data_IF_976576821974
#
_entry.id   IF_976576821974
#
_cell.length_a   1.000
_cell.length_b   1.000
_cell.length_c   1.000
_cell.angle_alpha   90.00
_cell.angle_beta   90.00
_cell.angle_gamma   90.00
#
_symmetry.space_group_name_H-M   'P 1'
#
loop_
_entity.id
_entity.type
_entity.pdbx_description
1 polymer ?
#
# COMPACT_ATOMS: atom_id res chain seq x y z
N UNK A 1 64.61 1.46 62.94
CA UNK A 1 63.81 -0.01 64.14
C UNK A 1 62.80 -0.26 63.50
N UNK A 2 62.16 -1.38 63.16
CA UNK A 2 60.78 -2.26 63.39
C UNK A 2 60.60 -2.63 64.96
N UNK A 3 59.82 -3.49 65.15
CA UNK A 3 58.14 -4.17 64.44
C UNK A 3 57.11 -3.48 65.32
N UNK A 4 56.05 -3.71 65.06
CA UNK A 4 55.29 -5.03 65.42
C UNK A 4 53.79 -4.93 64.86
N UNK A 5 53.61 -5.97 64.35
CA UNK A 5 52.07 -6.58 63.46
C UNK A 5 50.84 -6.43 64.35
N UNK A 6 49.64 -6.11 64.33
CA UNK A 6 48.52 -6.92 64.02
C UNK A 6 47.09 -6.83 63.42
N UNK A 7 46.93 -8.03 63.05
CA UNK A 7 46.52 -8.73 61.82
C UNK A 7 44.95 -8.43 62.37
N UNK A 8 43.84 -8.20 61.58
CA UNK A 8 42.21 -7.93 61.56
C UNK A 8 41.80 -8.53 60.81
N UNK A 9 41.90 -9.76 60.38
CA UNK A 9 40.96 -10.47 59.02
C UNK A 9 39.71 -10.07 59.21
N UNK A 10 39.56 -9.22 58.47
CA UNK A 10 37.80 -8.88 58.04
C UNK A 10 37.31 -10.26 57.23
N UNK A 11 36.80 -11.68 57.22
CA UNK A 11 35.93 -12.20 56.62
C UNK A 11 34.51 -11.46 56.17
N UNK A 12 34.55 -11.04 54.99
CA UNK A 12 33.77 -10.65 53.89
C UNK A 12 32.97 -11.66 53.50
N UNK A 13 32.14 -12.42 53.47
CA UNK A 13 31.37 -13.49 52.95
C UNK A 13 30.34 -12.53 51.37
N UNK A 14 30.70 -13.14 50.35
CA UNK A 14 29.37 -12.67 48.98
C UNK A 14 28.40 -13.07 49.25
N UNK A 15 27.66 -12.74 49.50
CA UNK A 15 26.42 -12.99 49.60
C UNK A 15 25.87 -13.56 47.76
N UNK A 16 25.91 -14.09 47.15
CA UNK A 16 25.41 -14.59 46.42
C UNK A 16 23.75 -14.70 46.39
N UNK A 17 23.28 -13.24 45.61
CA UNK A 17 21.79 -12.78 45.42
C UNK A 17 21.51 -13.95 43.88
N UNK A 18 21.27 -15.30 44.12
CA UNK A 18 20.87 -16.29 42.84
C UNK A 18 19.27 -15.66 42.99
N UNK A 19 19.09 -14.38 42.29
CA UNK A 19 17.68 -14.30 41.43
C UNK A 19 17.12 -15.23 40.65
N UNK A 20 16.54 -15.85 41.27
CA UNK A 20 15.20 -17.45 40.81
C UNK A 20 14.28 -16.09 39.74
N UNK A 21 14.44 -16.24 38.37
CA UNK A 21 13.96 -15.34 37.45
C UNK A 21 12.62 -16.33 37.45
N UNK A 22 11.63 -16.65 38.01
CA UNK A 22 10.41 -16.84 37.42
C UNK A 22 9.65 -16.55 36.69
N UNK A 23 10.59 -16.83 35.41
CA UNK A 23 9.82 -16.45 34.30
C UNK A 23 7.95 -17.66 34.20
N UNK A 24 7.51 -16.67 34.60
CA UNK A 24 5.56 -17.31 34.49
C UNK A 24 5.53 -17.47 33.23
N UNK A 25 6.23 -18.40 32.59
CA UNK A 25 5.27 -18.98 31.31
C UNK A 25 3.90 -18.98 31.20
N UNK A 26 3.35 -17.67 31.10
CA UNK A 26 1.54 -17.89 30.91
C UNK A 26 1.77 -18.53 29.82
N UNK A 27 1.43 -19.85 29.67
CA UNK A 27 0.52 -20.90 28.69
C UNK A 27 -0.37 -19.79 28.40
N UNK A 28 -0.20 -18.99 26.56
CA UNK A 28 -0.88 -18.07 26.08
C UNK A 28 -1.91 -19.50 25.56
N UNK A 29 -3.16 -19.77 26.17
CA UNK A 29 -3.99 -20.21 25.04
C UNK A 29 -3.96 -20.18 23.71
N UNK A 30 -4.67 -20.93 22.44
CA UNK A 30 -4.04 -20.48 21.15
C UNK A 30 -5.50 -19.39 21.32
N UNK A 31 -4.94 -19.11 20.78
CA UNK A 31 -6.07 -17.29 20.39
C UNK A 31 -6.80 -17.84 19.35
N UNK A 32 -8.14 -18.66 19.39
CA UNK A 32 -8.91 -18.96 18.34
C UNK A 32 -8.79 -17.60 17.41
N UNK A 33 -8.51 -17.62 16.15
CA UNK A 33 -9.23 -16.89 14.93
C UNK A 33 -10.32 -16.23 14.94
N UNK A 34 -9.97 -15.22 15.29
CA UNK A 34 -11.38 -14.15 15.59
C UNK A 34 -12.10 -13.97 14.02
N UNK A 35 -13.56 -14.43 14.46
CA UNK A 35 -14.30 -14.75 13.37
C UNK A 35 -14.76 -13.30 12.92
N UNK A 36 -14.77 -13.21 11.96
CA UNK A 36 -15.57 -11.49 11.13
C UNK A 36 -16.44 -11.87 10.24
N UNK A 37 -17.64 -11.06 10.09
CA UNK A 37 -18.51 -10.98 8.50
C UNK A 37 -17.43 -11.09 7.65
N UNK A 38 -17.94 -11.83 6.42
CA UNK A 38 -17.50 -12.58 5.41
C UNK A 38 -17.47 -11.18 4.30
N UNK A 39 -18.50 -10.16 4.52
CA UNK A 39 -18.59 -9.00 3.79
C UNK A 39 -17.62 -7.84 4.50
N UNK A 40 -17.17 -8.21 5.27
CA UNK A 40 -15.46 -7.34 6.21
C UNK A 40 -14.52 -7.67 5.17
N UNK A 41 -14.36 -8.43 4.52
CA UNK A 41 -12.51 -9.12 4.18
C UNK A 41 -13.71 -8.70 2.32
N UNK A 42 -14.63 -9.44 1.96
CA UNK A 42 -14.99 -9.47 0.31
C UNK A 42 -16.11 -8.99 0.42
N UNK A 43 -16.14 -7.63 0.49
CA UNK A 43 -17.75 -6.98 0.31
C UNK A 43 -18.35 -7.06 -1.05
N UNK A 44 -17.73 -7.06 -2.17
CA UNK A 44 -18.01 -7.44 -3.48
C UNK A 44 -17.83 -8.76 -3.67
N UNK A 45 -18.40 -9.43 -4.69
CA UNK A 45 -18.83 -10.86 -4.84
C UNK A 45 -19.46 -11.43 -6.51
N UNK A 46 -19.32 -12.08 -6.81
CA UNK A 46 -20.12 -11.88 -8.23
C UNK A 46 -21.34 -11.89 -8.58
N UNK A 47 -21.99 -11.75 -7.65
CA UNK A 47 -23.67 -11.70 -7.23
C UNK A 47 -23.84 -10.66 -6.49
N UNK A 48 -23.35 -9.96 -5.81
CA UNK A 48 -23.39 -8.85 -4.64
C UNK A 48 -22.19 -8.11 -4.85
N UNK A 49 -22.47 -6.57 -4.58
CA UNK A 49 -21.62 -5.51 -4.58
C UNK A 49 -22.64 -4.54 -3.56
N UNK A 50 -21.27 -4.56 -2.72
CA UNK A 50 -22.16 -4.08 -1.38
C UNK A 50 -20.76 -3.12 -1.40
N UNK A 51 -21.47 -1.82 0.04
CA UNK A 51 -20.00 -1.35 0.26
C UNK A 51 -19.92 -1.37 2.10
N UNK A 52 -18.47 -0.81 2.73
CA UNK A 52 -18.55 -1.17 4.28
C UNK A 52 -18.56 0.19 4.45
N UNK A 53 -19.23 0.73 5.62
CA UNK A 53 -19.10 2.35 6.02
C UNK A 53 -18.04 1.71 7.45
N UNK A 54 -17.75 2.59 7.93
CA UNK A 54 -16.94 2.84 9.39
C UNK A 54 -17.21 3.88 10.24
N UNK A 55 -17.16 3.46 11.68
CA UNK A 55 -17.41 4.70 12.63
C UNK A 55 -16.55 4.01 13.90
N UNK A 56 -16.02 5.36 14.57
CA UNK A 56 -15.28 5.15 15.91
C UNK A 56 -16.24 4.15 16.65
N UNK A 57 -16.48 2.91 18.02
CA UNK A 57 -17.39 2.60 18.21
C UNK A 57 -18.61 3.47 19.41
N UNK A 58 -17.55 4.48 19.62
CA UNK A 58 -18.17 5.08 20.66
C UNK A 58 -18.68 6.34 19.84
N UNK A 59 -19.99 7.27 20.97
CA UNK A 59 -20.42 8.63 19.80
C UNK A 59 -21.10 9.19 20.93
N UNK A 60 -21.04 10.50 21.21
CA UNK A 60 -21.75 11.12 22.41
C UNK A 60 -23.20 11.37 21.79
N UNK A 61 -23.88 10.68 20.60
CA UNK A 61 -25.28 10.95 20.36
C UNK A 61 -25.64 9.51 20.75
N UNK A 62 -26.45 8.76 21.02
CA UNK A 62 -27.58 7.94 20.55
C UNK A 62 -27.30 6.69 19.88
N UNK A 63 -27.04 5.86 19.36
CA UNK A 63 -26.34 5.37 18.22
C UNK A 63 -25.90 6.24 16.99
N UNK A 64 -25.33 7.46 17.26
CA UNK A 64 -24.56 7.79 16.65
C UNK A 64 -23.60 7.30 15.58
N UNK A 65 -22.93 6.49 16.01
CA UNK A 65 -21.81 5.93 15.03
C UNK A 65 -22.14 4.61 14.18
N UNK A 66 -23.64 4.36 15.15
CA UNK A 66 -24.38 3.08 14.00
C UNK A 66 -25.15 3.73 12.72
N UNK A 67 -25.37 4.93 13.22
CA UNK A 67 -26.17 5.74 12.23
C UNK A 67 -24.62 6.26 11.02
N UNK A 68 -23.67 6.91 11.40
CA UNK A 68 -22.74 7.21 10.87
C UNK A 68 -21.98 5.98 10.12
N UNK A 69 -21.94 5.11 10.54
CA UNK A 69 -21.27 3.75 9.37
C UNK A 69 -22.34 3.65 8.88
N UNK A 70 -23.43 3.34 8.96
CA UNK A 70 -24.72 3.14 7.67
C UNK A 70 -24.85 4.36 6.50
N UNK A 71 -24.49 5.69 6.90
CA UNK A 71 -24.67 6.71 6.45
C UNK A 71 -23.67 6.80 5.54
N UNK A 72 -22.56 6.36 5.35
CA UNK A 72 -20.91 6.21 4.93
C UNK A 72 -21.00 4.79 4.14
N UNK A 73 -21.51 3.79 4.70
CA UNK A 73 -21.70 2.91 3.45
C UNK A 73 -22.90 2.97 1.89
N UNK A 74 -23.95 3.61 2.58
CA UNK A 74 -24.77 3.89 1.47
C UNK A 74 -24.35 5.09 0.98
N UNK A 75 -23.47 6.20 1.34
CA UNK A 75 -23.05 7.53 0.38
C UNK A 75 -22.18 6.94 -0.52
N UNK A 76 -21.10 5.82 0.17
CA UNK A 76 -19.99 5.01 -1.25
C UNK A 76 -21.24 4.34 -2.07
N UNK A 77 -22.07 3.28 -2.09
CA UNK A 77 -23.06 3.23 -3.17
C UNK A 77 -23.60 3.75 -3.47
N UNK A 78 -24.43 4.90 -3.31
CA UNK A 78 -24.88 5.77 -4.16
C UNK A 78 -23.73 6.72 -4.78
N UNK A 79 -22.54 6.61 -4.39
CA UNK A 79 -21.63 7.76 -5.34
C UNK A 79 -21.00 6.55 -6.48
N UNK A 80 -21.19 5.09 -5.94
CA UNK A 80 -20.58 4.23 -7.00
C UNK A 80 -21.72 4.19 -7.85
N UNK A 81 -23.08 4.13 -8.06
CA UNK A 81 -24.23 4.33 -9.12
C UNK A 81 -24.27 5.54 -9.89
N UNK A 82 -23.71 6.76 -9.38
CA UNK A 82 -24.05 8.18 -9.53
C UNK A 82 -25.15 8.67 -9.50
N UNK A 83 -25.93 8.34 -8.09
CA UNK A 83 -27.00 8.86 -7.75
C UNK A 83 -27.39 9.97 -7.15
N UNK A 84 -28.27 11.33 -8.48
CA UNK A 84 -28.17 12.77 -7.36
C UNK A 84 -28.35 12.63 -6.10
N UNK A 85 -28.32 13.80 -5.34
CA UNK A 85 -29.00 14.31 -4.15
C UNK A 85 -28.64 13.14 -3.12
N UNK A 86 -27.30 12.80 -3.14
CA UNK A 86 -26.55 11.79 -1.47
C UNK A 86 -27.39 12.66 -0.12
N UNK A 87 -27.59 13.91 -0.11
CA UNK A 87 -27.98 14.34 1.26
C UNK A 87 -29.34 13.67 1.79
N UNK A 88 -30.41 13.89 0.74
CA UNK A 88 -31.50 13.62 0.81
C UNK A 88 -31.43 12.09 1.28
N UNK A 89 -31.38 10.97 0.58
CA UNK A 89 -30.40 9.77 0.70
C UNK A 89 -30.50 9.56 2.08
N UNK A 90 -29.42 10.20 2.46
CA UNK A 90 -28.58 9.54 3.64
C UNK A 90 -29.54 10.29 5.06
N UNK A 91 -30.17 10.95 4.68
CA UNK A 91 -31.52 11.61 6.04
C UNK A 91 -32.79 10.14 5.97
N UNK A 92 -32.82 9.14 5.08
CA UNK A 92 -33.41 8.25 5.39
C UNK A 92 -32.86 7.33 6.39
N UNK A 93 -31.77 7.09 6.42
CA UNK A 93 -31.24 6.03 7.12
C UNK A 93 -31.56 6.21 8.97
N UNK A 94 -32.17 5.03 9.23
CA UNK A 94 -32.27 5.22 10.95
C UNK A 94 -31.90 3.87 11.47
N UNK A 95 -31.78 4.09 12.82
CA UNK A 95 -30.76 3.23 13.55
C UNK A 95 -32.15 1.89 14.05
N UNK A 96 -33.12 1.73 13.64
CA UNK A 96 -33.74 0.60 13.18
C UNK A 96 -34.44 -0.37 11.83
N UNK A 97 -33.82 0.59 10.94
CA UNK A 97 -34.05 0.18 9.54
C UNK A 97 -32.69 -0.91 9.21
N UNK A 98 -33.47 -1.84 8.81
CA UNK A 98 -32.47 -2.84 7.94
C UNK A 98 -32.76 -3.13 6.62
N UNK A 99 -33.21 -1.60 6.01
CA UNK A 99 -33.47 -1.45 4.50
C UNK A 99 -34.11 -0.16 4.22
N UNK A 100 -33.40 0.89 3.12
CA UNK A 100 -33.84 1.73 2.80
C UNK A 100 -34.45 1.65 1.44
N UNK A 101 -35.93 2.30 0.60
CA UNK A 101 -35.83 2.67 -0.33
C UNK A 101 -35.36 3.99 -0.82
N UNK A 102 -33.95 3.94 -2.22
CA UNK A 102 -33.83 5.40 -2.40
C UNK A 102 -35.26 5.93 -3.47
N UNK A 103 -34.95 6.96 -3.70
CA UNK A 103 -35.41 7.73 -4.71
C UNK A 103 -35.78 7.50 -6.17
N UNK A 104 -34.85 6.28 -6.81
CA UNK A 104 -34.86 6.16 -7.81
C UNK A 104 -35.76 4.52 -8.05
N UNK A 105 -36.36 4.74 -6.61
CA UNK A 105 -37.27 3.08 -5.95
C UNK A 105 -36.22 1.41 -5.69
N UNK A 106 -35.15 1.66 -5.86
CA UNK A 106 -34.11 0.54 -5.61
C UNK A 106 -34.13 0.46 -4.24
N UNK A 107 -33.91 -0.65 -3.88
CA UNK A 107 -33.78 -1.11 -2.10
C UNK A 107 -32.22 -1.51 -1.80
N UNK A 108 -32.03 -0.98 -1.02
CA UNK A 108 -30.68 -1.31 0.06
C UNK A 108 -30.74 -1.67 1.19
N UNK A 109 -30.29 -2.41 1.28
CA UNK A 109 -29.92 -3.45 2.57
C UNK A 109 -28.99 -2.81 3.67
N UNK A 110 -28.66 -3.13 4.72
CA UNK A 110 -28.48 -2.77 6.16
C UNK A 110 -27.90 -4.13 6.32
N UNK A 111 -26.58 -4.46 6.90
CA UNK A 111 -26.39 -5.59 7.58
C UNK A 111 -26.50 -5.34 9.11
N UNK A 112 -26.30 -6.13 10.16
CA UNK A 112 -26.28 -6.02 11.23
C UNK A 112 -25.03 -5.80 11.61
N UNK A 113 -24.58 -4.60 12.93
CA UNK A 113 -23.65 -3.94 12.89
C UNK A 113 -22.50 -5.10 13.52
N UNK A 114 -21.27 -4.87 13.11
CA UNK A 114 -20.41 -5.43 13.55
C UNK A 114 -19.53 -4.80 14.12
N UNK A 115 -18.72 -5.00 15.59
CA UNK A 115 -18.30 -4.06 16.90
C UNK A 115 -17.34 -4.19 16.97
N UNK A 116 -16.56 -3.83 16.73
CA UNK A 116 -14.97 -4.22 17.74
C UNK A 116 -14.39 -3.05 18.38
N UNK A 117 -13.63 -3.43 19.33
CA UNK A 117 -13.26 -2.41 20.45
C UNK A 117 -12.65 -1.09 20.24
N UNK A 118 -12.54 -0.81 18.49
CA UNK A 118 -11.71 0.27 18.08
C UNK A 118 -13.13 0.77 16.91
N UNK A 119 -13.75 -0.46 15.99
CA UNK A 119 -14.50 0.09 15.23
C UNK A 119 -15.82 -0.05 15.15
N UNK A 120 -16.62 0.11 14.54
CA UNK A 120 -18.03 -0.28 14.36
C UNK A 120 -18.25 -0.28 12.57
N UNK A 121 -18.88 -1.63 12.17
CA UNK A 121 -18.46 -2.12 10.84
C UNK A 121 -20.15 -1.94 10.56
N UNK A 122 -20.50 -1.31 9.37
CA UNK A 122 -22.07 -1.80 8.87
C UNK A 122 -21.90 -1.52 7.32
N UNK A 123 -22.42 -2.80 6.62
CA UNK A 123 -22.55 -3.25 5.31
C UNK A 123 -23.86 -2.77 4.38
N UNK A 124 -23.93 -1.78 3.84
CA UNK A 124 -24.55 -1.78 2.34
C UNK A 124 -24.91 -2.78 1.26
N UNK A 125 -26.09 -2.92 0.65
CA UNK A 125 -25.94 -3.30 -0.36
C UNK A 125 -27.68 -3.56 -1.08
N UNK A 126 -27.32 -3.75 -2.50
CA UNK A 126 -28.90 -3.75 -3.40
C UNK A 126 -28.86 -4.96 -3.38
N UNK A 127 -28.27 -6.12 -2.88
CA UNK A 127 -29.05 -7.42 -3.15
C UNK A 127 -29.52 -7.41 -1.31
N UNK A 128 -30.43 -7.91 -0.98
CA UNK A 128 -31.09 -8.82 0.25
C UNK A 128 -29.93 -9.55 1.35
N UNK A 129 -29.57 -9.85 2.16
CA UNK A 129 -28.48 -10.11 3.12
C UNK A 129 -29.41 -11.53 4.00
N UNK A 130 -28.60 -12.64 3.38
CA UNK A 130 -29.76 -13.86 3.79
C UNK A 130 -28.44 -14.49 4.70
N UNK A 131 -28.44 -14.21 6.41
CA UNK A 131 -27.39 -14.69 6.94
C UNK A 131 -25.94 -13.76 6.86
N UNK A 132 -25.37 -13.42 8.01
CA UNK A 132 -24.10 -13.13 7.85
C UNK A 132 -22.74 -14.14 7.94
N UNK A 133 -23.13 -14.86 6.85
CA UNK A 133 -21.53 -15.73 7.37
C UNK A 133 -20.51 -15.21 7.63
N UNK A 134 -19.87 -16.04 8.56
CA UNK A 134 -18.50 -16.03 9.49
C UNK A 134 -17.79 -15.97 8.88
N UNK A 135 -16.03 -15.53 8.16
CA UNK A 135 -15.07 -15.93 8.01
C UNK A 135 -13.86 -15.81 8.73
N UNK A 136 -12.62 -16.28 8.99
CA UNK A 136 -11.49 -15.97 9.64
C UNK A 136 -10.48 -14.89 9.35
N UNK A 137 -10.11 -14.04 10.00
CA UNK A 137 -9.52 -12.68 9.69
C UNK A 137 -8.31 -13.70 8.81
N UNK A 138 -7.88 -12.95 7.91
CA UNK A 138 -7.12 -13.17 6.63
C UNK A 138 -5.46 -11.87 6.79
N UNK A 139 -4.85 -12.89 7.15
CA UNK A 139 -3.32 -12.05 7.26
C UNK A 139 -2.76 -12.20 6.20
N UNK A 140 -1.68 -10.83 5.62
CA UNK A 140 -1.51 -11.00 4.63
C UNK A 140 0.43 -11.48 4.59
N UNK A 141 0.62 -12.63 3.74
CA UNK A 141 2.02 -13.16 3.59
C UNK A 141 2.66 -12.67 2.38
N UNK A 142 3.40 -11.27 2.21
CA UNK A 142 3.88 -10.87 0.82
C UNK A 142 5.03 -12.58 0.43
N UNK A 143 5.76 -12.83 1.51
CA UNK A 143 6.72 -13.67 0.86
C UNK A 143 6.19 -14.60 -0.24
N UNK A 144 5.11 -15.21 0.48
CA UNK A 144 3.84 -15.98 0.22
C UNK A 144 2.88 -15.62 -1.32
N UNK A 145 2.78 -14.37 -1.13
CA UNK A 145 1.96 -13.48 -1.70
C UNK A 145 0.55 -14.44 -1.51
N UNK A 146 -0.11 -14.32 -0.14
CA UNK A 146 -0.76 -14.83 0.58
C UNK A 146 -1.93 -13.66 1.01
N UNK A 147 -3.04 -13.74 0.71
CA UNK A 147 -3.77 -14.46 -0.22
C UNK A 147 -3.26 -14.02 -1.45
N UNK A 148 -3.94 -14.58 -2.74
CA UNK A 148 -2.93 -14.99 -4.18
C UNK A 148 -3.29 -13.39 -4.78
N UNK A 149 -4.11 -12.60 -4.46
CA UNK A 149 -4.47 -10.86 -4.93
C UNK A 149 -3.31 -10.27 -4.47
N UNK A 150 -2.52 -10.26 -3.80
CA UNK A 150 -1.54 -9.70 -3.01
C UNK A 150 -0.49 -9.45 -4.08
N UNK A 151 -0.25 -10.28 -5.26
CA UNK A 151 1.27 -10.29 -5.86
C UNK A 151 -0.22 -10.98 -7.52
N UNK A 152 -1.44 -11.11 -7.61
CA UNK A 152 -2.21 -11.20 -8.62
C UNK A 152 -1.77 -10.28 -10.13
N UNK A 153 -1.58 -11.25 -10.97
CA UNK A 153 -0.66 -10.80 -12.52
C UNK A 153 -1.41 -9.98 -13.36
N UNK A 154 -3.53 -10.12 -12.97
CA UNK A 154 -4.03 -10.62 -14.43
C UNK A 154 -5.68 -9.86 -13.59
N UNK A 155 -5.14 -8.64 -13.25
CA UNK A 155 -6.54 -7.99 -12.97
C UNK A 155 -5.87 -6.43 -12.81
N UNK A 156 -6.65 -5.39 -13.77
CA UNK A 156 -6.62 -3.86 -13.43
C UNK A 156 -6.92 -3.34 -11.84
N UNK A 157 -6.24 -3.75 -11.01
CA UNK A 157 -6.98 -3.45 -9.65
C UNK A 157 -5.30 -2.79 -8.77
N UNK A 158 -5.26 -2.23 -7.59
CA UNK A 158 -4.68 -1.18 -7.52
C UNK A 158 -4.75 -1.76 -5.47
N UNK A 159 -3.90 -2.17 -4.75
CA UNK A 159 -3.71 -1.99 -3.67
C UNK A 159 -3.42 -1.02 -2.89
N UNK A 160 -4.62 -0.69 -2.09
CA UNK A 160 -4.52 0.59 -1.02
C UNK A 160 -4.12 0.08 0.10
N UNK A 161 -3.28 1.05 0.48
CA UNK A 161 -2.69 0.79 2.14
C UNK A 161 -3.18 1.15 3.19
N UNK A 162 -3.70 1.37 4.41
CA UNK A 162 -4.36 1.87 5.19
C UNK A 162 -2.93 2.89 6.26
N UNK A 163 -1.90 2.90 6.03
CA UNK A 163 -0.49 3.39 6.71
C UNK A 163 -0.78 4.61 7.46
N UNK A 164 -1.75 5.34 7.22
CA UNK A 164 -1.79 7.17 7.29
C UNK A 164 -2.74 7.23 8.56
N UNK A 165 -3.73 5.96 9.41
CA UNK A 165 -4.29 6.28 10.38
C UNK A 165 -4.13 5.11 11.52
N UNK A 166 -3.53 5.41 12.82
CA UNK A 166 -3.63 5.04 14.25
C UNK A 166 -4.55 4.52 14.44
N UNK A 167 -5.93 5.00 13.93
CA UNK A 167 -7.25 5.15 14.24
C UNK A 167 -7.82 3.82 13.36
N UNK A 168 -8.38 2.71 13.73
CA UNK A 168 -8.52 1.40 12.96
C UNK A 168 -10.09 1.71 12.19
N UNK A 169 -10.97 2.39 12.87
CA UNK A 169 -12.40 3.11 11.72
C UNK A 169 -11.90 4.14 10.23
N UNK A 170 -10.73 4.57 10.49
CA UNK A 170 -10.35 5.79 9.52
C UNK A 170 -8.90 4.22 8.17
N UNK A 171 -9.21 3.04 8.45
CA UNK A 171 -8.45 2.41 7.87
C UNK A 171 -9.14 2.08 6.32
N UNK A 172 -10.33 1.70 6.25
CA UNK A 172 -11.07 1.80 5.17
C UNK A 172 -11.23 2.78 4.44
N UNK A 173 -11.71 4.02 4.57
CA UNK A 173 -11.28 4.85 3.71
C UNK A 173 -9.81 5.87 3.21
N UNK A 174 -8.81 5.68 3.94
CA UNK A 174 -7.87 5.76 3.82
C UNK A 174 -7.12 4.47 2.74
N UNK A 175 -7.26 3.30 2.88
CA UNK A 175 -7.02 2.77 1.88
C UNK A 175 -7.26 3.06 0.51
N UNK A 176 -9.06 3.54 0.49
CA UNK A 176 -9.46 3.97 -0.36
C UNK A 176 -9.15 4.84 -1.29
N UNK A 177 -8.75 6.15 -0.35
CA UNK A 177 -8.13 7.61 -0.68
C UNK A 177 -6.93 6.97 -1.39
N UNK A 178 -5.77 6.43 -0.66
CA UNK A 178 -4.48 5.94 -1.29
C UNK A 178 -4.62 5.17 -2.60
N UNK A 179 -5.82 4.13 -2.56
CA UNK A 179 -6.10 3.27 -4.27
C UNK A 179 -6.34 4.60 -5.31
N UNK A 180 -7.33 5.04 -4.95
CA UNK A 180 -7.39 6.41 -5.79
C UNK A 180 -6.51 6.75 -6.19
N UNK A 181 -5.30 7.50 -5.42
CA UNK A 181 -4.18 8.50 -6.08
C UNK A 181 -3.40 7.68 -6.47
N UNK A 182 -3.35 5.84 -6.28
CA UNK A 182 -2.40 5.01 -7.19
C UNK A 182 -2.66 4.63 -8.31
N UNK A 183 -4.15 4.73 -8.42
CA UNK A 183 -5.10 4.24 -10.17
C UNK A 183 -5.22 5.68 -10.19
N UNK A 184 -4.70 6.93 -10.35
CA UNK A 184 -4.90 8.21 -10.73
C UNK A 184 -2.97 7.92 -11.73
N UNK A 185 -1.97 7.55 -10.75
CA UNK A 185 -0.68 7.31 -11.64
C UNK A 185 -0.84 6.32 -12.48
N UNK A 186 -1.58 5.25 -12.53
CA UNK A 186 -1.81 4.11 -13.47
C UNK A 186 -2.30 4.64 -14.86
N UNK A 187 -3.67 5.28 -14.47
CA UNK A 187 -4.57 5.75 -15.45
C UNK A 187 -4.06 6.30 -16.61
N UNK A 188 -3.12 7.72 -15.90
CA UNK A 188 -2.72 8.41 -16.89
C UNK A 188 -1.44 9.40 -15.99
N UNK A 189 -0.07 9.67 -15.92
CA UNK A 189 0.88 9.94 -15.38
C UNK A 189 1.38 11.32 -16.55
N UNK A 190 1.11 12.53 -16.15
CA UNK A 190 2.94 13.56 -16.83
C UNK A 190 4.18 13.50 -15.90
N UNK A 191 4.75 12.79 -16.68
CA UNK A 191 5.85 12.63 -16.23
C UNK A 191 7.18 14.19 -16.66
N UNK A 192 7.37 14.91 -15.65
CA UNK A 192 8.24 16.20 -16.07
C UNK A 192 9.63 15.86 -15.08
N UNK A 193 10.77 14.91 -15.94
CA UNK A 193 12.12 15.20 -14.78
C UNK A 193 13.02 15.38 -15.49
N UNK A 194 13.76 16.11 -15.00
CA UNK A 194 15.30 16.40 -15.66
C UNK A 194 16.23 15.47 -14.49
N UNK A 195 17.25 14.15 -15.30
CA UNK A 195 18.24 13.41 -14.55
C UNK A 195 19.44 13.90 -15.13
N UNK A 196 20.03 13.88 -13.90
CA UNK A 196 21.60 14.38 -13.98
C UNK A 196 22.70 13.10 -13.92
N UNK A 197 23.33 12.68 -14.84
CA UNK A 197 24.25 11.37 -14.69
C UNK A 197 26.09 11.74 -14.67
N UNK A 198 26.62 11.38 -13.48
CA UNK A 198 27.56 12.01 -13.40
C UNK A 198 29.12 10.69 -12.93
N UNK A 199 29.68 10.40 -14.17
CA UNK A 199 30.39 9.05 -14.23
C UNK A 199 31.96 9.90 -13.71
N UNK A 200 32.37 9.34 -12.26
CA UNK A 200 33.57 9.56 -12.47
C UNK A 200 34.85 8.46 -12.10
N UNK A 201 36.17 8.32 -12.51
CA UNK A 201 36.98 7.68 -12.39
C UNK A 201 38.17 8.07 -11.52
N UNK A 202 38.31 7.70 -10.51
CA UNK A 202 39.77 8.29 -9.89
C UNK A 202 40.50 7.01 -9.38
N UNK A 203 41.42 7.08 -9.50
CA UNK A 203 43.10 6.72 -8.92
C UNK A 203 43.56 7.06 -8.29
N UNK A 204 43.92 6.41 -6.86
CA UNK A 204 44.62 7.22 -5.85
C UNK A 204 45.89 7.04 -5.98
N UNK A 205 46.98 7.50 -5.37
CA UNK A 205 48.55 6.93 -4.84
C UNK A 205 48.42 5.55 -4.74
N UNK A 206 47.62 5.17 -3.94
CA UNK A 206 47.52 3.51 -3.98
C UNK A 206 47.15 2.32 -4.74
N UNK A 207 46.90 2.96 -6.14
CA UNK A 207 46.71 2.17 -7.10
C UNK A 207 45.06 1.68 -7.25
N UNK A 208 44.10 1.79 -6.23
CA UNK A 208 42.94 1.70 -5.76
C UNK A 208 41.90 2.96 -7.56
N UNK A 209 41.51 1.92 -7.94
CA UNK A 209 40.66 2.41 -9.17
C UNK A 209 39.02 2.45 -8.79
N UNK A 210 38.81 3.48 -8.16
CA UNK A 210 38.19 3.80 -8.06
C UNK A 210 36.45 4.89 -9.26
N UNK A 211 35.88 3.83 -9.41
CA UNK A 211 34.49 4.08 -10.16
C UNK A 211 33.53 4.60 -9.48
N UNK A 212 32.84 5.74 -9.47
CA UNK A 212 31.90 5.93 -9.21
C UNK A 212 30.92 6.51 -10.38
N UNK A 213 29.47 6.38 -10.31
CA UNK A 213 28.49 6.96 -10.93
C UNK A 213 27.44 7.56 -10.11
N UNK A 214 26.79 8.90 -9.69
CA UNK A 214 25.97 9.21 -9.10
C UNK A 214 25.00 9.46 -10.23
N UNK A 215 23.96 9.15 -9.66
CA UNK A 215 22.66 9.58 -10.70
C UNK A 215 21.95 10.40 -9.62
N UNK A 216 21.40 11.89 -10.24
CA UNK A 216 20.13 12.79 -9.54
C UNK A 216 19.08 12.89 -10.66
N UNK A 217 18.03 13.39 -10.13
CA UNK A 217 16.88 13.36 -10.33
C UNK A 217 16.32 14.39 -9.61
N UNK A 218 15.13 15.42 -10.95
CA UNK A 218 14.53 16.12 -9.78
C UNK A 218 13.54 16.83 -11.09
N UNK A 219 12.12 17.07 -10.25
CA UNK A 219 11.10 16.83 -11.04
C UNK A 219 10.11 16.37 -10.54
N UNK A 220 8.77 16.25 -11.63
CA UNK A 220 7.50 15.89 -10.56
C UNK A 220 6.77 14.61 -11.65
N UNK A 221 6.02 13.93 -10.98
CA UNK A 221 4.92 12.99 -11.62
C UNK A 221 4.02 13.17 -11.11
N UNK A 222 2.86 13.70 -11.69
CA UNK A 222 2.17 14.36 -11.30
C UNK A 222 0.83 13.18 -12.33
N UNK A 223 -0.37 12.39 -11.29
CA UNK A 223 -1.63 12.27 -11.40
C UNK A 223 -2.24 12.28 -12.31
N UNK A 224 -3.33 12.14 -12.89
CA UNK A 224 -4.48 12.47 -13.06
C UNK A 224 -5.55 12.16 -12.27
N UNK A 225 -6.30 12.84 -11.72
CA UNK A 225 -7.50 12.88 -10.87
C UNK A 225 -8.57 11.52 -11.21
N UNK A 226 -8.71 10.59 -9.89
CA UNK A 226 -9.80 9.55 -10.54
C UNK A 226 -11.01 9.59 -10.36
N UNK A 227 -11.89 9.99 -10.69
CA UNK A 227 -13.31 10.02 -10.39
C UNK A 227 -14.16 9.02 -10.18
N UNK A 228 -13.22 8.46 -10.58
CA UNK A 228 -14.49 7.02 -10.47
C UNK A 228 -14.46 5.56 -9.50
N UNK A 229 -15.43 5.81 -8.84
CA UNK A 229 -15.88 4.58 -7.63
C UNK A 229 -14.96 3.77 -7.72
N UNK A 230 -13.86 3.11 -6.66
CA UNK A 230 -13.54 2.27 -6.86
C UNK A 230 -14.12 0.72 -5.95
N UNK A 231 -13.92 -0.81 -6.87
CA UNK A 231 -14.50 -1.53 -5.45
C UNK A 231 -13.63 -2.20 -4.80
N UNK A 232 -13.69 -2.24 -3.68
CA UNK A 232 -13.32 -3.12 -2.58
C UNK A 232 -14.08 -4.79 -2.71
N UNK A 233 -12.48 -5.21 -3.17
CA UNK A 233 -13.20 -6.67 -3.65
C UNK A 233 -12.31 -8.02 -2.72
N UNK A 234 -11.31 -7.10 -1.50
CA UNK A 234 -10.73 -8.48 -0.93
C UNK A 234 -9.89 -7.30 -0.12
N UNK A 235 -9.64 -7.89 1.19
CA UNK A 235 -8.40 -7.05 2.10
C UNK A 235 -7.56 -8.38 2.69
N UNK A 236 -6.71 -7.62 3.29
CA UNK A 236 -6.17 -8.60 4.35
C UNK A 236 -5.31 -7.88 5.43
N UNK A 237 -4.81 -8.27 6.81
CA UNK A 237 -3.98 -7.39 7.50
C UNK A 237 -2.99 -7.82 7.35
N UNK A 238 -1.36 -7.21 7.39
CA UNK A 238 -0.15 -7.02 7.95
C UNK A 238 0.20 -6.26 9.44
N UNK A 239 0.44 -6.90 10.60
CA UNK A 239 -0.11 -6.02 11.70
C UNK A 239 -1.04 -5.52 11.85
N UNK A 240 -0.64 -3.74 12.07
CA UNK A 240 -1.92 -2.60 12.32
C UNK A 240 -2.18 -2.43 10.98
N UNK A 241 -1.56 -2.74 9.58
CA UNK A 241 -2.20 -2.40 8.53
C UNK A 241 -2.98 -3.08 7.97
N UNK A 242 -3.77 -2.45 6.78
CA UNK A 242 -4.98 -2.80 6.38
C UNK A 242 -4.22 -3.16 4.99
N UNK A 243 -4.70 -3.66 4.04
CA UNK A 243 -4.13 -3.93 2.92
C UNK A 243 -5.52 -4.40 2.02
N UNK A 244 -6.05 -3.83 1.11
CA UNK A 244 -7.25 -3.96 0.64
C UNK A 244 -6.96 -3.90 -1.26
N UNK A 245 -7.73 -4.52 -1.83
CA UNK A 245 -7.24 -4.77 -3.04
C UNK A 245 -8.71 -4.11 -3.98
N UNK A 246 -8.33 -3.22 -4.45
CA UNK A 246 -9.67 -2.02 -5.12
C UNK A 246 -9.66 -2.39 -6.51
N UNK A 247 -11.07 -2.21 -7.51
CA UNK A 247 -10.60 -2.36 -8.66
C UNK A 247 -11.98 -1.57 -9.27
N UNK A 248 -11.34 -1.42 -10.27
CA UNK A 248 -12.24 -0.24 -11.57
C UNK A 248 -13.68 -0.78 -11.67
N UNK A 249 -14.96 -0.42 -11.71
CA UNK A 249 -16.33 -1.10 -12.03
C UNK A 249 -16.08 -1.78 -13.45
N UNK A 250 -15.27 -1.04 -14.20
CA UNK A 250 -15.02 -2.03 -15.78
C UNK A 250 -14.24 -3.07 -15.55
N UNK A 251 -14.75 -4.56 -15.78
CA UNK A 251 -14.24 -5.88 -15.99
C UNK A 251 -12.91 -5.66 -17.07
N UNK A 252 -12.14 -5.36 -16.71
CA UNK A 252 -10.82 -5.59 -17.73
C UNK A 252 -10.35 -7.00 -17.73
N UNK A 253 -9.68 -7.82 -19.16
CA UNK A 253 -9.96 -8.86 -18.96
C UNK A 253 -8.74 -8.93 -18.02
N UNK A 254 -8.65 -10.95 -17.50
CA UNK A 254 -7.62 -11.30 -17.29
C UNK A 254 -6.73 -11.93 -17.88
N UNK A 255 -5.75 -11.44 -17.85
CA UNK A 255 -4.12 -12.23 -18.81
C UNK A 255 -4.38 -13.75 -18.72
N UNK A 256 -4.18 -14.62 -19.57
CA UNK A 256 -4.92 -15.64 -19.13
C UNK A 256 -3.86 -16.76 -18.99
N UNK A 257 -2.53 -16.17 -18.71
CA UNK A 257 -1.24 -17.29 -18.04
C UNK A 257 -0.62 -16.58 -17.04
N UNK A 258 0.09 -17.73 -16.30
CA UNK A 258 0.93 -16.76 -15.17
C UNK A 258 2.15 -16.68 -15.40
N UNK A 259 2.40 -14.70 -15.98
CA UNK A 259 3.89 -14.79 -15.82
C UNK A 259 4.70 -14.30 -15.63
N UNK A 260 6.23 -14.65 -15.64
CA UNK A 260 7.14 -14.08 -14.82
C UNK A 260 7.54 -12.58 -15.54
N UNK A 261 6.99 -11.31 -15.12
CA UNK A 261 7.39 -10.28 -15.50
C UNK A 261 8.69 -10.12 -15.32
N UNK A 262 9.49 -10.22 -14.03
CA UNK A 262 10.81 -10.14 -13.98
C UNK A 262 11.78 -10.18 -14.49
N UNK A 263 11.58 -11.37 -15.99
CA UNK A 263 12.38 -11.71 -16.70
C UNK A 263 11.55 -10.88 -18.25
N UNK A 264 10.97 -10.39 -18.68
CA UNK A 264 10.24 -9.46 -19.11
C UNK A 264 10.05 -7.98 -19.17
N UNK A 265 11.32 -8.09 -20.80
CA UNK A 265 10.88 -6.16 -21.24
C UNK A 265 9.88 -6.13 -22.03
N UNK A 266 9.34 -6.73 -22.77
CA UNK A 266 8.02 -6.42 -23.36
C UNK A 266 7.11 -7.74 -23.30
N UNK A 267 5.31 -7.23 -23.78
CA UNK A 267 4.66 -8.26 -23.38
C UNK A 267 3.81 -7.53 -25.00
N UNK A 268 3.32 -8.23 -25.52
CA UNK A 268 2.19 -8.13 -26.37
C UNK A 268 2.36 -6.46 -26.93
N UNK A 269 4.43 -6.62 -27.70
CA UNK A 269 4.57 -4.81 -27.81
C UNK A 269 4.42 -3.83 -27.10
N UNK A 270 4.09 -4.06 -26.04
CA UNK A 270 4.44 -3.36 -25.19
C UNK A 270 5.33 -3.20 -23.95
N UNK A 271 5.63 -2.17 -23.78
CA UNK A 271 7.02 -2.07 -22.56
C UNK A 271 6.64 -2.56 -21.36
N UNK A 272 7.52 -3.19 -21.15
CA UNK A 272 7.55 -4.18 -19.10
C UNK A 272 8.67 -2.78 -18.58
N UNK A 273 8.63 -2.13 -17.84
CA UNK A 273 9.28 -1.37 -16.94
C UNK A 273 9.25 -1.38 -15.06
N UNK A 274 10.64 -1.43 -14.14
CA UNK A 274 10.64 -1.76 -13.02
C UNK A 274 11.07 -0.51 -12.94
N UNK A 275 10.39 -0.30 -11.40
CA UNK A 275 10.49 0.72 -10.75
C UNK A 275 10.99 0.47 -9.38
N UNK A 276 11.49 0.84 -8.87
CA UNK A 276 11.83 0.56 -7.19
C UNK A 276 11.91 2.10 -6.32
N UNK A 277 12.39 1.19 -5.23
CA UNK A 277 12.13 2.59 -4.24
C UNK A 277 12.70 1.80 -2.61
N UNK A 278 14.12 2.51 -1.94
CA UNK A 278 14.67 1.94 -0.81
C UNK A 278 15.79 1.13 -1.34
N UNK A 279 16.22 0.95 -2.46
CA UNK A 279 17.27 -0.09 -1.99
C UNK A 279 18.83 0.47 -1.69
N UNK A 280 18.69 2.05 -1.79
CA UNK A 280 20.15 2.76 -1.13
C UNK A 280 19.96 2.93 0.68
N UNK A 281 18.98 2.29 1.17
CA UNK A 281 18.61 2.51 2.68
C UNK A 281 17.71 3.68 2.21
N UNK A 282 17.36 4.21 1.46
CA UNK A 282 16.20 5.56 1.48
C UNK A 282 14.64 5.15 2.35
N UNK A 283 14.45 5.77 3.09
CA UNK A 283 13.22 6.23 3.53
C UNK A 283 12.41 7.20 2.95
N UNK A 284 10.97 6.55 2.52
CA UNK A 284 9.23 7.80 2.41
C UNK A 284 9.92 8.67 3.42
N UNK A 285 9.92 10.38 3.45
CA UNK A 285 9.76 10.87 4.14
C UNK A 285 8.82 11.39 5.31
N UNK A 286 7.48 10.46 4.90
CA UNK A 286 6.78 10.06 6.07
C UNK A 286 6.92 8.80 6.71
N UNK A 287 7.77 7.97 6.79
CA UNK A 287 8.12 6.72 6.90
C UNK A 287 6.86 5.33 6.53
N UNK A 288 6.24 5.82 5.61
CA UNK A 288 5.28 5.54 5.02
C UNK A 288 5.21 4.20 3.74
N UNK A 289 4.82 2.72 3.85
CA UNK A 289 4.65 1.92 3.29
C UNK A 289 3.62 2.62 1.94
N UNK A 290 2.37 3.06 1.85
CA UNK A 290 1.55 3.58 1.10
C UNK A 290 2.93 4.64 -0.26
N UNK A 291 3.45 5.46 0.88
CA UNK A 291 4.42 6.43 -0.09
C UNK A 291 5.24 5.82 -0.73
N UNK A 292 6.28 4.74 -0.07
CA UNK A 292 7.18 4.37 -0.71
C UNK A 292 6.47 3.33 -2.00
N UNK A 293 5.39 2.89 -1.66
CA UNK A 293 4.76 2.41 -3.42
C UNK A 293 4.18 3.31 -4.31
N UNK A 294 4.10 4.65 -3.65
CA UNK A 294 3.83 5.77 -4.16
C UNK A 294 5.05 5.86 -5.24
N UNK A 295 6.14 5.93 -4.63
CA UNK A 295 7.93 6.57 -5.07
C UNK A 295 7.98 5.20 -6.32
N UNK A 296 8.05 4.46 -5.82
CA UNK A 296 8.34 3.10 -6.92
C UNK A 296 7.48 2.94 -7.87
N UNK A 297 6.33 3.23 -7.72
CA UNK A 297 5.26 3.72 -9.32
C UNK A 297 5.85 4.80 -9.93
N UNK A 298 6.13 6.18 -9.36
CA UNK A 298 6.46 7.05 -10.12
C UNK A 298 7.42 6.65 -10.73
N UNK A 299 8.97 5.85 -10.32
CA UNK A 299 10.61 5.44 -10.89
C UNK A 299 9.85 4.69 -11.88
N UNK A 300 8.85 3.68 -11.77
CA UNK A 300 8.66 3.22 -13.04
C UNK A 300 7.74 3.56 -14.29
N UNK A 301 7.08 4.65 -13.81
CA UNK A 301 6.36 5.88 -14.95
C UNK A 301 7.07 6.64 -15.36
N UNK A 302 8.65 7.18 -14.74
CA UNK A 302 9.72 7.49 -15.67
C UNK A 302 10.56 7.16 -16.54
N UNK A 303 10.67 5.46 -16.22
CA UNK A 303 11.10 4.98 -17.03
C UNK A 303 10.47 4.24 -17.99
N UNK A 304 9.24 4.33 -18.21
CA UNK A 304 8.12 4.46 -18.68
C UNK A 304 8.15 5.20 -19.60
N UNK A 305 8.20 6.48 -19.38
CA UNK A 305 8.67 7.86 -19.97
C UNK A 305 9.70 8.26 -20.90
N UNK A 306 10.78 7.62 -20.26
CA UNK A 306 11.83 7.43 -21.18
C UNK A 306 11.73 6.34 -22.31
N UNK A 307 11.10 5.49 -22.33
CA UNK A 307 11.19 4.78 -23.57
C UNK A 307 9.80 5.22 -24.26
N UNK A 308 8.71 5.45 -23.92
CA UNK A 308 8.08 6.85 -25.23
C UNK A 308 8.63 7.57 -25.62
N UNK A 309 9.81 8.80 -24.50
CA UNK A 309 10.45 9.14 -25.92
C UNK A 309 11.04 10.12 -24.68
N UNK A 310 12.35 10.33 -24.93
CA UNK A 310 13.65 11.38 -24.15
C UNK A 310 13.67 12.65 -25.10
N UNK A 311 13.69 13.54 -24.43
CA UNK A 311 14.10 14.94 -25.32
C UNK A 311 15.63 14.90 -24.82
N UNK A 312 16.86 14.49 -25.57
CA UNK A 312 18.12 14.19 -24.99
C UNK A 312 18.67 15.53 -25.33
N UNK A 313 18.34 16.62 -24.74
CA UNK A 313 19.41 17.75 -24.65
C UNK A 313 20.95 16.91 -24.01
N UNK A 314 21.34 16.01 -24.58
CA UNK A 314 22.96 15.81 -24.29
C UNK A 314 23.90 16.55 -24.33
N UNK A 315 24.18 17.55 -23.48
CA UNK A 315 25.42 18.35 -23.39
C UNK A 315 26.95 16.71 -22.08
N UNK A 316 26.92 16.06 -23.21
CA UNK A 316 27.76 14.70 -22.92
C UNK A 316 29.08 15.65 -23.05
N UNK A 317 30.10 15.39 -21.75
CA UNK A 317 31.10 15.76 -21.49
C UNK A 317 32.12 14.15 -21.52
N UNK A 318 32.71 14.12 -23.18
CA UNK A 318 33.23 12.40 -23.03
C UNK A 318 34.82 13.17 -22.27
N UNK A 319 35.14 12.36 -21.22
CA UNK A 319 36.56 12.41 -20.80
C UNK A 319 37.50 11.30 -20.78
N UNK A 320 39.33 11.54 -20.84
CA UNK A 320 39.77 10.19 -20.90
C UNK A 320 40.41 10.19 -20.04
N UNK A 321 41.17 9.55 -19.05
CA UNK A 321 41.87 9.26 -17.60
C UNK A 321 42.42 7.58 -18.01
N UNK A 322 43.90 7.94 -18.22
CA UNK A 322 44.21 6.93 -17.85
C UNK A 322 44.08 5.55 -19.21
N UNK A 323 43.75 5.89 -20.63
CA UNK A 323 43.12 5.00 -21.63
C UNK A 323 41.82 4.68 -21.36
N UNK A 324 41.31 5.14 -20.65
CA UNK A 324 39.52 4.96 -20.50
C UNK A 324 38.89 6.24 -21.07
N UNK A 325 38.21 5.83 -21.52
CA UNK A 325 36.78 7.14 -21.78
C UNK A 325 35.97 6.94 -20.75
N UNK A 326 34.78 7.99 -20.52
CA UNK A 326 33.88 8.06 -19.35
C UNK A 326 33.23 9.05 -19.91
N UNK A 327 31.95 8.97 -19.73
CA UNK A 327 30.71 10.09 -19.66
C UNK A 327 30.53 10.96 -18.47
N UNK A 328 31.81 11.75 -17.80
CA UNK A 328 31.74 13.16 -17.25
C UNK A 328 30.39 13.48 -16.68
N UNK A 329 29.24 14.14 -17.41
CA UNK A 329 28.05 14.81 -17.15
C UNK A 329 27.34 14.38 -18.37
N UNK A 330 26.20 13.93 -18.27
CA UNK A 330 25.20 13.85 -19.23
C UNK A 330 23.37 14.39 -18.57
N UNK A 331 22.82 14.95 -18.70
CA UNK A 331 21.63 15.52 -19.28
C UNK A 331 20.66 14.99 -19.65
N UNK A 332 19.58 14.54 -19.13
CA UNK A 332 18.36 13.96 -19.96
C UNK A 332 17.20 15.25 -19.46
N UNK A 333 16.10 15.30 -20.44
CA UNK A 333 14.76 16.43 -20.24
C UNK A 333 13.88 14.99 -20.55
N UNK A 334 12.70 14.33 -19.74
CA UNK A 334 11.90 13.59 -19.66
C UNK A 334 10.76 14.45 -19.72
N UNK A 335 9.86 14.39 -20.92
CA UNK A 335 8.29 14.91 -21.03
C UNK A 335 7.70 14.51 -21.51
N UNK A 336 6.59 13.58 -20.76
CA UNK A 336 5.67 12.80 -21.21
C UNK A 336 4.71 12.70 -20.77
N UNK A 337 3.42 11.81 -21.06
CA UNK A 337 2.01 11.23 -20.71
C UNK A 337 2.32 10.36 -20.64
N UNK A 338 2.28 9.50 -20.10
CA UNK A 338 2.50 7.75 -20.29
C UNK A 338 1.07 7.72 -19.18
N UNK A 339 0.84 6.04 -19.56
CA UNK A 339 -0.23 5.68 -18.48
C UNK A 339 0.49 4.00 -18.76
N UNK A 340 0.11 3.19 -17.55
CA UNK A 340 0.51 2.32 -17.02
C UNK A 340 -0.29 0.84 -16.65
N UNK A 341 -0.21 -0.31 -16.25
CA UNK A 341 -1.14 -1.50 -15.84
C UNK A 341 -0.21 -1.56 -14.82
N UNK A 342 -0.64 -1.73 -13.69
CA UNK A 342 0.28 -2.66 -12.56
C UNK A 342 0.51 -4.06 -12.71
N UNK A 343 1.59 -4.40 -12.82
CA UNK A 343 1.36 -5.75 -12.92
C UNK A 343 2.06 -6.56 -11.48
N UNK A 344 2.82 -6.38 -10.82
CA UNK A 344 3.36 -7.21 -9.70
C UNK A 344 3.84 -6.06 -9.09
N UNK A 345 3.80 -6.37 -7.29
CA UNK A 345 4.44 -5.84 -6.29
C UNK A 345 5.19 -6.38 -5.42
N UNK A 346 6.41 -6.54 -5.40
CA UNK A 346 7.47 -6.90 -4.57
C UNK A 346 7.61 -6.14 -3.26
N UNK A 347 7.30 -6.41 -1.90
CA UNK A 347 8.33 -5.60 -0.68
C UNK A 347 8.87 -6.47 -0.15
N UNK A 348 10.18 -6.42 0.18
CA UNK A 348 11.27 -7.08 0.74
C UNK A 348 11.74 -6.37 1.86
N UNK A 349 12.01 -6.28 2.56
CA UNK A 349 13.03 -5.94 4.13
C UNK A 349 14.41 -6.35 4.61
N UNK A 350 14.88 -5.17 4.43
CA UNK A 350 16.22 -4.91 4.83
C UNK A 350 16.63 -4.34 5.61
N UNK A 351 17.05 -4.74 6.79
CA UNK A 351 17.73 -4.06 7.91
C UNK A 351 16.48 -3.38 8.48
N UNK A 352 15.10 -3.96 8.28
CA UNK A 352 13.81 -2.81 8.66
C UNK A 352 13.48 -2.65 8.12
N UNK A 353 13.70 -1.67 6.92
CA UNK A 353 13.44 -0.74 5.97
C UNK A 353 12.47 -1.26 4.36
N UNK A 354 11.59 -1.07 3.76
CA UNK A 354 10.95 -1.41 3.14
C UNK A 354 11.42 -1.75 1.76
N UNK A 355 11.99 -2.26 1.42
CA UNK A 355 12.75 -2.30 -0.46
C UNK A 355 11.46 -2.74 -0.96
N UNK A 356 10.42 -1.57 -2.20
CA UNK A 356 9.69 -1.94 -2.91
C UNK A 356 10.22 -1.91 -4.76
N UNK A 357 9.33 -3.34 -5.30
CA UNK A 357 9.65 -3.43 -6.64
C UNK A 357 8.17 -3.07 -7.31
N UNK A 358 8.17 -2.79 -8.69
CA UNK A 358 6.86 -2.55 -9.14
C UNK A 358 7.36 -2.80 -10.59
N UNK A 359 6.12 -3.65 -11.17
CA UNK A 359 6.73 -4.24 -12.28
C UNK A 359 5.00 -3.35 -12.87
N UNK A 360 5.38 -2.24 -14.33
CA UNK A 360 4.43 -1.92 -14.93
C UNK A 360 4.53 -2.05 -16.32
N UNK A 361 3.35 -2.55 -16.76
CA UNK A 361 3.15 -2.83 -18.25
C UNK A 361 2.72 -1.57 -19.35
N UNK A 362 3.35 -1.00 -20.09
CA UNK A 362 3.05 0.19 -20.99
C UNK A 362 1.20 -0.11 -21.43
N UNK A 363 0.58 1.35 -21.06
CA UNK A 363 -0.57 1.62 -20.91
C UNK A 363 -1.05 1.91 -22.73
N UNK A 364 -2.44 1.84 -23.10
CA UNK A 364 -2.57 2.41 -24.34
C UNK A 364 -2.61 4.39 -24.36
#
# INVERSE_FOLDING_TARGET
MPPLNRFALSCLLPIALIGCQVTSSVNKEPIEPEKVPCWLQTPVTADRIGFIGTAAPLSATQYGSLLASRQRALASLINHYGLPQIDLELSKVTHSASNVTLNNGQKVYFSEPYITPDTLYSYASTSELTSVAQCQTMQCNFSKCEPSWLCQKNQSSVIGVSYYTALAHQQIPMSAQNAKTLAGYLNQAQVNVKEQLRESYRTDEQSEAKYAINLSRQGDVSAQQVEQPLLMTSSCSYGSTLFVNYQASAQERALSNPINWRVKQEFEGKSVVLGNFGEDGTIAPDNLLSSAIKYAIRDALVELAKIKGIEISSQSTLVQNNGRYFLNHTHYTVQQTVSGQLLDIQIDYKDGLPNIYVWLLEGN
#
